data_IF_562399243268
#
_entry.id   IF_562399243268
#
_cell.length_a   1.000
_cell.length_b   1.000
_cell.length_c   1.000
_cell.angle_alpha   90.00
_cell.angle_beta   90.00
_cell.angle_gamma   90.00
#
_symmetry.space_group_name_H-M   'P 1'
#
loop_
_entity.id
_entity.type
_entity.pdbx_description
1 polymer ?
#
# COMPACT_ATOMS: atom_id res chain seq x y z
N UNK A 1 -24.60 -13.29 -51.45
CA UNK A 1 -25.64 -12.83 -50.87
C UNK A 1 -25.06 -11.91 -49.65
N UNK A 2 -26.14 -11.13 -49.58
CA UNK A 2 -25.62 -9.91 -48.56
C UNK A 2 -25.09 -10.46 -47.18
N UNK A 3 -24.31 -10.32 -46.36
CA UNK A 3 -24.22 -10.33 -44.96
C UNK A 3 -25.11 -9.02 -44.66
N UNK A 4 -25.61 -8.24 -45.07
CA UNK A 4 -26.64 -7.10 -44.41
C UNK A 4 -27.69 -8.04 -44.47
N UNK A 5 -28.59 -9.06 -45.10
CA UNK A 5 -29.94 -9.68 -45.43
C UNK A 5 -29.56 -10.55 -44.10
N UNK A 6 -28.72 -10.86 -43.50
CA UNK A 6 -28.33 -11.68 -42.30
C UNK A 6 -28.56 -11.60 -41.21
N UNK A 7 -27.95 -10.04 -41.19
CA UNK A 7 -28.45 -9.04 -40.24
C UNK A 7 -29.08 -8.35 -39.55
N UNK A 8 -30.10 -8.20 -40.81
CA UNK A 8 -31.84 -7.68 -40.62
C UNK A 8 -32.63 -9.10 -40.01
N UNK A 9 -32.07 -10.08 -41.15
CA UNK A 9 -32.87 -11.04 -40.37
C UNK A 9 -32.73 -11.54 -38.91
N UNK A 10 -31.26 -11.46 -38.31
CA UNK A 10 -31.09 -11.12 -37.08
C UNK A 10 -31.68 -10.58 -35.90
N UNK A 11 -31.58 -9.36 -36.58
CA UNK A 11 -32.35 -7.82 -35.94
C UNK A 11 -33.84 -8.22 -35.66
N UNK A 12 -34.55 -8.48 -36.99
CA UNK A 12 -35.85 -9.07 -36.67
C UNK A 12 -36.59 -10.72 -35.93
N UNK A 13 -35.69 -11.31 -36.25
CA UNK A 13 -36.00 -12.86 -34.74
C UNK A 13 -35.58 -11.74 -33.44
N UNK A 14 -34.78 -11.51 -32.79
CA UNK A 14 -34.20 -10.86 -31.25
C UNK A 14 -35.15 -9.84 -31.10
N UNK A 15 -36.46 -9.31 -31.92
CA UNK A 15 -36.81 -7.83 -31.08
C UNK A 15 -36.13 -7.07 -30.77
N UNK A 16 -34.99 -7.18 -31.36
CA UNK A 16 -34.12 -5.38 -30.83
C UNK A 16 -34.99 -4.05 -31.08
N UNK A 17 -36.32 -4.23 -32.15
CA UNK A 17 -36.72 -3.07 -32.16
C UNK A 17 -37.49 -1.73 -31.14
N UNK A 18 -37.69 -2.97 -29.63
CA UNK A 18 -38.75 -2.29 -28.75
C UNK A 18 -37.32 -2.31 -27.47
N UNK A 19 -36.50 -2.62 -27.79
CA UNK A 19 -35.03 -2.51 -26.46
C UNK A 19 -34.86 -1.19 -26.53
N UNK A 20 -35.04 -0.41 -25.05
CA UNK A 20 -34.57 0.38 -23.89
C UNK A 20 -32.88 0.82 -24.77
N UNK A 21 -32.92 2.30 -24.97
CA UNK A 21 -31.53 2.48 -25.27
C UNK A 21 -30.86 2.45 -25.05
N UNK A 22 -30.99 2.24 -23.63
CA UNK A 22 -29.87 1.64 -22.40
C UNK A 22 -29.27 0.58 -22.68
N UNK A 23 -29.94 -0.86 -23.04
CA UNK A 23 -29.98 -1.79 -23.50
C UNK A 23 -29.04 -2.06 -25.00
N UNK A 24 -29.37 -1.30 -25.90
CA UNK A 24 -28.87 -1.44 -27.30
C UNK A 24 -27.56 -0.97 -26.71
N UNK A 25 -27.31 0.29 -26.26
CA UNK A 25 -25.62 0.63 -25.55
C UNK A 25 -24.95 -0.28 -25.08
N UNK A 26 -25.60 -1.15 -23.93
CA UNK A 26 -25.34 -2.32 -23.23
C UNK A 26 -24.46 -3.15 -24.30
N UNK A 27 -25.01 -3.74 -25.06
CA UNK A 27 -24.77 -4.47 -25.69
C UNK A 27 -23.91 -4.32 -26.71
N UNK A 28 -23.73 -2.96 -27.53
CA UNK A 28 -22.76 -2.36 -28.19
C UNK A 28 -21.25 -2.52 -26.97
N UNK A 29 -21.27 -1.84 -26.36
CA UNK A 29 -20.52 -1.92 -25.23
C UNK A 29 -19.54 -3.27 -24.99
N UNK A 30 -20.83 -4.07 -24.53
CA UNK A 30 -20.40 -5.74 -24.38
C UNK A 30 -19.41 -6.12 -25.94
N UNK A 31 -20.19 -6.21 -26.82
CA UNK A 31 -19.00 -6.37 -28.49
C UNK A 31 -18.05 -5.86 -28.19
N UNK A 32 -17.48 -4.60 -28.04
CA UNK A 32 -16.49 -3.55 -28.07
C UNK A 32 -15.89 -4.52 -27.20
N UNK A 33 -16.16 -4.35 -25.78
CA UNK A 33 -14.89 -5.59 -24.89
C UNK A 33 -14.51 -6.80 -25.20
N UNK A 34 -15.53 -7.65 -25.72
CA UNK A 34 -15.24 -8.48 -26.20
C UNK A 34 -13.91 -8.57 -27.16
N UNK A 35 -14.59 -7.66 -27.95
CA UNK A 35 -13.55 -7.48 -29.39
C UNK A 35 -11.69 -7.12 -28.91
N UNK A 36 -12.09 -6.05 -27.73
CA UNK A 36 -10.68 -5.45 -27.16
C UNK A 36 -10.25 -6.81 -26.55
N UNK A 37 -10.56 -7.65 -26.01
CA UNK A 37 -9.85 -9.11 -25.43
C UNK A 37 -9.23 -10.01 -26.07
N UNK A 38 -10.03 -10.12 -27.48
CA UNK A 38 -9.43 -10.83 -28.61
C UNK A 38 -8.12 -10.27 -29.23
N UNK A 39 -8.38 -8.91 -29.27
CA UNK A 39 -7.62 -7.80 -29.74
C UNK A 39 -6.35 -8.00 -28.77
N UNK A 40 -6.09 -7.89 -27.46
CA UNK A 40 -5.07 -8.62 -26.63
C UNK A 40 -5.08 -9.92 -26.50
N UNK A 41 -5.71 -10.66 -26.50
CA UNK A 41 -5.21 -12.47 -26.64
C UNK A 41 -4.32 -12.43 -28.09
N UNK A 42 -4.47 -11.66 -29.12
CA UNK A 42 -3.96 -11.68 -30.81
C UNK A 42 -2.50 -11.32 -30.72
N UNK A 43 -2.20 -10.22 -29.85
CA UNK A 43 -1.25 -9.60 -29.42
C UNK A 43 -0.05 -10.37 -28.88
N UNK A 44 -0.50 -11.16 -28.01
CA UNK A 44 -0.05 -12.12 -26.95
C UNK A 44 1.05 -12.95 -28.04
N UNK A 45 0.30 -13.46 -28.88
CA UNK A 45 1.01 -14.31 -29.98
C UNK A 45 1.90 -14.14 -31.17
N UNK A 46 1.76 -12.74 -31.10
CA UNK A 46 3.01 -11.98 -32.07
C UNK A 46 3.86 -11.78 -31.22
N UNK A 47 3.54 -11.17 -29.83
CA UNK A 47 5.19 -11.34 -29.15
C UNK A 47 6.04 -12.15 -28.49
N UNK A 48 5.99 -13.76 -29.23
CA UNK A 48 7.11 -14.34 -28.77
C UNK A 48 8.28 -14.35 -29.32
N UNK A 49 9.10 -13.69 -28.35
CA UNK A 49 10.24 -13.27 -28.49
C UNK A 49 11.76 -14.75 -28.09
N UNK A 50 12.06 -15.59 -29.10
CA UNK A 50 12.71 -16.70 -28.78
C UNK A 50 13.94 -16.05 -27.77
N UNK A 51 13.66 -16.92 -26.36
CA UNK A 51 14.78 -16.09 -25.30
C UNK A 51 15.39 -18.03 -25.44
N UNK A 52 16.48 -17.64 -26.14
CA UNK A 52 17.75 -18.57 -26.79
C UNK A 52 18.86 -18.80 -25.05
N UNK A 53 18.39 -20.10 -24.74
CA UNK A 53 19.60 -20.20 -23.87
C UNK A 53 20.71 -20.06 -23.94
N UNK A 54 21.46 -19.88 -22.82
CA UNK A 54 23.23 -19.90 -22.92
C UNK A 54 23.72 -21.03 -22.77
N UNK A 55 24.67 -21.23 -23.65
CA UNK A 55 26.17 -22.41 -23.55
C UNK A 55 27.28 -21.64 -23.51
N UNK A 56 28.15 -21.88 -22.76
CA UNK A 56 29.33 -21.58 -22.60
C UNK A 56 30.19 -22.51 -23.37
N UNK A 57 31.44 -21.61 -23.36
CA UNK A 57 32.76 -22.11 -24.01
C UNK A 57 33.71 -20.60 -24.72
N UNK A 58 34.34 -20.22 -23.72
CA UNK A 58 35.80 -21.01 -23.57
C UNK A 58 36.68 -19.83 -24.34
N UNK A 59 37.64 -19.19 -23.32
CA UNK A 59 39.20 -18.92 -23.66
C UNK A 59 39.20 -17.91 -24.88
N UNK A 60 40.12 -16.83 -25.05
CA UNK A 60 41.60 -17.06 -25.26
C UNK A 60 42.06 -15.70 -25.07
N UNK A 61 42.62 -15.36 -24.62
CA UNK A 61 43.71 -13.93 -24.04
C UNK A 61 44.73 -14.31 -25.98
N UNK A 62 44.67 -12.92 -26.61
CA UNK A 62 45.61 -12.83 -27.38
C UNK A 62 45.81 -11.34 -27.62
N UNK A 63 47.15 -10.85 -26.96
CA UNK A 63 47.62 -9.54 -27.48
C UNK A 63 48.34 -9.50 -28.92
N UNK A 64 48.54 -8.48 -29.27
CA UNK A 64 48.88 -8.30 -30.55
C UNK A 64 48.92 -7.54 -31.44
N UNK A 65 49.31 -6.14 -31.61
CA UNK A 65 50.34 -5.20 -32.05
C UNK A 65 49.54 -5.19 -33.73
N UNK A 66 49.37 -3.80 -33.50
CA UNK A 66 49.99 -2.81 -35.47
C UNK A 66 49.21 -3.10 -36.31
N UNK A 67 48.52 -1.64 -36.77
CA UNK A 67 49.09 -1.26 -38.10
C UNK A 67 48.34 -1.09 -39.54
N UNK A 68 47.58 -0.49 -39.99
CA UNK A 68 46.41 -0.45 -40.82
C UNK A 68 45.63 0.94 -41.62
N UNK A 69 46.22 2.16 -41.89
CA UNK A 69 45.89 3.42 -42.15
C UNK A 69 44.78 3.27 -42.97
N UNK A 70 44.31 4.32 -42.04
CA UNK A 70 43.21 5.36 -42.68
C UNK A 70 41.79 4.84 -43.42
N UNK A 71 40.84 5.72 -43.00
CA UNK A 71 40.08 6.62 -43.81
C UNK A 71 39.60 7.99 -42.96
N UNK A 72 39.71 8.92 -43.06
CA UNK A 72 38.94 10.22 -42.27
C UNK A 72 37.60 10.32 -42.91
N UNK A 73 35.91 10.48 -42.31
CA UNK A 73 35.37 11.25 -42.77
C UNK A 73 34.73 11.92 -41.40
N UNK A 74 34.89 13.04 -41.73
CA UNK A 74 34.13 14.52 -40.13
C UNK A 74 32.58 13.61 -39.62
N UNK A 75 32.96 13.87 -38.47
CA UNK A 75 31.51 15.10 -37.73
C UNK A 75 30.50 15.16 -38.26
N UNK A 76 29.35 14.70 -37.74
CA UNK A 76 27.95 15.66 -37.91
C UNK A 76 27.92 15.07 -36.44
N UNK A 77 28.46 16.44 -35.79
CA UNK A 77 27.54 16.48 -33.89
C UNK A 77 26.35 16.62 -33.80
N UNK A 78 25.95 15.15 -32.86
CA UNK A 78 24.53 15.44 -32.18
C UNK A 78 24.83 15.94 -30.42
N UNK A 79 24.67 16.93 -30.43
CA UNK A 79 24.03 17.15 -29.08
C UNK A 79 23.11 16.42 -28.93
N UNK A 80 22.69 15.47 -28.00
CA UNK A 80 21.22 14.99 -28.07
C UNK A 80 21.26 14.18 -26.58
N UNK A 81 21.08 15.02 -25.76
CA UNK A 81 20.29 14.18 -24.33
C UNK A 81 21.13 13.15 -23.61
N UNK A 82 22.12 13.53 -22.69
CA UNK A 82 22.38 12.69 -21.20
C UNK A 82 20.91 12.47 -21.17
N UNK A 83 20.56 11.33 -21.21
CA UNK A 83 19.40 10.18 -20.69
C UNK A 83 20.33 9.93 -19.39
N UNK A 84 19.94 10.71 -18.11
CA UNK A 84 19.68 10.38 -16.93
C UNK A 84 18.66 9.44 -17.09
N UNK A 85 18.88 8.05 -16.96
CA UNK A 85 18.69 7.28 -16.59
C UNK A 85 18.17 7.22 -14.73
N UNK A 86 17.40 7.89 -14.28
CA UNK A 86 16.73 8.28 -13.28
C UNK A 86 16.35 6.76 -12.98
N UNK A 87 17.44 5.67 -12.10
CA UNK A 87 16.95 5.33 -11.29
C UNK A 87 15.82 5.02 -10.93
N UNK A 88 14.73 4.34 -11.04
CA UNK A 88 13.60 4.24 -9.83
C UNK A 88 13.91 4.29 -8.22
N UNK A 89 13.40 5.52 -7.67
CA UNK A 89 13.33 5.36 -6.50
C UNK A 89 13.38 4.36 -5.89
N UNK A 90 14.01 3.58 -4.75
CA UNK A 90 13.59 2.39 -3.98
C UNK A 90 13.18 3.04 -2.68
N UNK A 91 12.00 2.15 -2.19
CA UNK A 91 11.22 2.67 -1.22
C UNK A 91 11.30 1.05 -0.07
N UNK A 92 11.87 1.49 1.11
CA UNK A 92 11.69 0.15 2.45
C UNK A 92 10.30 -0.04 3.07
N UNK A 93 10.17 -0.88 3.23
CA UNK A 93 8.52 -1.22 3.43
C UNK A 93 8.49 -2.35 4.95
N UNK A 94 8.07 -2.42 5.36
CA UNK A 94 7.78 -4.07 6.29
C UNK A 94 7.11 -4.50 6.44
N UNK A 95 6.89 -5.82 5.67
CA UNK A 95 5.49 -6.57 5.36
C UNK A 95 5.73 -7.81 6.99
N UNK A 96 4.56 -7.66 7.52
CA UNK A 96 4.27 -8.53 8.56
C UNK A 96 2.83 -9.03 9.13
N UNK A 97 2.74 -10.05 9.39
CA UNK A 97 1.24 -10.71 9.78
C UNK A 97 1.37 -11.97 8.74
N UNK A 98 -0.19 -11.94 8.48
CA UNK A 98 -0.22 -13.21 7.71
C UNK A 98 -0.29 -13.09 5.80
N UNK A 99 1.59 -13.02 5.99
CA UNK A 99 2.29 -13.47 4.69
C UNK A 99 3.22 -14.81 4.78
N UNK A 100 3.64 -15.25 3.48
CA UNK A 100 4.67 -16.53 3.52
C UNK A 100 5.59 -16.22 3.86
N UNK A 101 6.19 -14.94 4.04
CA UNK A 101 7.57 -14.21 4.45
C UNK A 101 7.51 -12.96 5.34
N UNK A 102 7.56 -13.10 6.24
CA UNK A 102 7.07 -11.53 7.02
C UNK A 102 8.78 -11.06 6.97
N UNK A 103 9.02 -9.56 6.81
CA UNK A 103 10.04 -9.23 6.88
C UNK A 103 10.42 -7.82 5.83
N UNK A 104 11.19 -7.36 5.86
CA UNK A 104 11.81 -6.02 5.20
C UNK A 104 12.16 -6.61 3.49
N UNK A 105 10.95 -4.90 3.03
CA UNK A 105 11.47 -5.45 1.41
C UNK A 105 11.35 -3.95 0.89
N UNK A 106 12.38 -4.02 -0.47
CA UNK A 106 12.83 -2.96 -0.96
C UNK A 106 11.67 -3.33 -2.35
N UNK A 107 11.02 -2.10 -3.04
CA UNK A 107 10.37 -1.77 -3.90
C UNK A 107 10.21 -0.42 -4.96
N UNK A 108 9.74 -0.82 -5.94
CA UNK A 108 10.06 0.58 -6.42
C UNK A 108 9.26 1.98 -6.30
N UNK A 109 9.41 3.20 -6.32
CA UNK A 109 8.86 3.89 -6.13
C UNK A 109 7.47 4.13 -6.95
N UNK A 110 6.15 4.34 -6.03
CA UNK A 110 5.07 4.50 -6.87
C UNK A 110 4.18 2.78 -7.11
N UNK A 111 4.93 1.77 -6.33
CA UNK A 111 4.56 0.58 -6.22
C UNK A 111 3.50 0.85 -5.10
N UNK A 112 2.53 -0.17 -4.94
CA UNK A 112 1.09 -0.59 -4.77
C UNK A 112 1.58 -1.49 -3.26
N UNK A 113 0.38 -1.84 -2.14
CA UNK A 113 0.52 -2.54 -1.40
C UNK A 113 0.82 -4.00 -2.03
N UNK A 114 -0.01 -4.32 -3.27
CA UNK A 114 -0.02 -5.72 -3.56
C UNK A 114 1.45 -6.33 -3.87
N UNK A 115 2.73 -5.19 -4.57
CA UNK A 115 3.55 -5.51 -4.76
C UNK A 115 4.37 -6.28 -3.63
N UNK A 116 4.41 -5.41 -2.38
CA UNK A 116 5.17 -5.95 -1.51
C UNK A 116 5.01 -7.27 -1.25
N UNK A 117 3.29 -7.29 -1.27
CA UNK A 117 2.71 -8.70 -0.89
C UNK A 117 3.09 -9.56 -1.29
N UNK A 118 3.23 -9.64 -2.64
CA UNK A 118 4.20 -10.49 -3.70
C UNK A 118 5.95 -10.93 -3.45
N UNK A 119 6.23 -9.45 -3.36
CA UNK A 119 7.97 -9.85 -2.86
C UNK A 119 7.86 -10.59 -1.20
N UNK A 120 6.60 -10.47 -0.43
CA UNK A 120 6.43 -11.67 0.89
C UNK A 120 6.37 -12.60 0.73
N UNK A 121 5.95 -13.14 -0.98
CA UNK A 121 5.57 -14.41 -1.04
C UNK A 121 4.37 -15.07 -1.02
N UNK A 122 3.39 -13.69 -0.64
CA UNK A 122 1.77 -13.89 -0.82
C UNK A 122 1.09 -14.09 0.53
N UNK A 123 0.26 -14.26 0.19
CA UNK A 123 -0.73 -14.14 1.80
C UNK A 123 -0.82 -15.72 1.89
N UNK A 124 -0.73 -16.21 3.55
CA UNK A 124 -0.82 -17.54 3.56
C UNK A 124 -2.69 -17.37 3.75
N UNK A 125 -3.11 -18.93 3.91
CA UNK A 125 -4.14 -19.34 4.10
C UNK A 125 -5.32 -18.89 5.33
N UNK A 126 -4.46 -18.52 5.87
CA UNK A 126 -5.35 -17.62 6.82
C UNK A 126 -5.61 -16.40 7.22
N UNK A 127 -4.63 -15.59 6.34
CA UNK A 127 -4.48 -14.39 6.28
C UNK A 127 -6.30 -13.14 5.39
N UNK A 128 -6.01 -12.59 5.87
CA UNK A 128 -7.44 -11.53 5.30
C UNK A 128 -6.86 -10.51 4.57
N UNK A 129 -7.18 -10.69 3.51
CA UNK A 129 -6.76 -10.30 2.53
C UNK A 129 -7.77 -8.76 2.47
N UNK A 130 -8.58 -8.45 3.21
CA UNK A 130 -9.62 -7.44 3.01
C UNK A 130 -9.07 -6.21 4.50
N UNK A 131 -8.08 -7.16 5.44
CA UNK A 131 -7.38 -6.12 6.25
C UNK A 131 -6.32 -5.25 5.35
N UNK A 132 -5.90 -5.37 4.14
CA UNK A 132 -5.12 -3.82 3.71
C UNK A 132 -5.98 -3.72 2.44
N UNK A 133 -5.38 -2.57 2.04
CA UNK A 133 -5.85 -1.79 0.44
C UNK A 133 -4.90 -2.19 -0.45
N UNK A 134 -4.79 -3.59 -1.11
CA UNK A 134 -3.78 -3.75 -2.69
C UNK A 134 -3.59 -2.92 -2.94
N UNK A 135 -4.32 -1.92 -3.46
CA UNK A 135 -4.41 -0.90 -4.38
C UNK A 135 -4.03 0.65 -3.77
N UNK A 136 -3.17 0.65 -2.82
CA UNK A 136 -2.67 1.77 -1.78
C UNK A 136 -1.68 1.67 -2.52
N UNK A 137 -0.63 3.13 -2.67
CA UNK A 137 0.25 3.51 -2.92
C UNK A 137 1.53 3.27 -1.93
N UNK A 138 2.57 3.13 -2.13
CA UNK A 138 3.80 2.27 -0.96
C UNK A 138 4.24 3.64 -0.35
N UNK A 139 4.53 3.76 0.51
CA UNK A 139 5.15 4.91 1.53
C UNK A 139 6.73 4.31 2.27
N UNK A 140 7.78 4.94 1.94
CA UNK A 140 8.68 4.55 2.11
C UNK A 140 8.66 4.47 4.06
N UNK A 141 9.52 3.43 4.25
CA UNK A 141 9.68 3.20 5.94
C UNK A 141 8.20 2.67 6.35
N UNK A 142 7.18 2.80 5.61
CA UNK A 142 6.10 1.79 6.05
C UNK A 142 5.87 0.57 6.44
N UNK A 143 4.81 0.42 7.35
CA UNK A 143 4.78 -1.19 7.89
C UNK A 143 3.62 -1.27 7.29
N UNK A 144 3.30 -2.70 6.44
CA UNK A 144 1.95 -3.29 6.23
C UNK A 144 1.82 -4.72 6.78
N UNK A 145 0.52 -4.58 7.52
CA UNK A 145 0.30 -5.37 8.37
C UNK A 145 -0.83 -6.32 8.23
N UNK A 146 -0.56 -7.44 7.96
CA UNK A 146 -1.91 -8.34 6.87
C UNK A 146 -2.29 -9.00 8.79
N UNK A 147 -3.54 -9.00 8.85
CA UNK A 147 -4.01 -9.48 9.73
C UNK A 147 -4.72 -10.85 9.70
N UNK A 148 -4.79 -12.14 10.65
CA UNK A 148 -5.44 -13.19 10.32
C UNK A 148 -7.26 -13.32 10.01
N UNK A 149 -7.84 -13.74 9.79
CA UNK A 149 -9.60 -14.27 9.67
C UNK A 149 -9.96 -14.16 11.09
N UNK A 150 -9.29 -15.12 11.75
CA UNK A 150 -9.76 -15.19 13.26
C UNK A 150 -9.43 -14.02 13.97
N UNK A 151 -8.27 -12.66 13.95
CA UNK A 151 -8.52 -11.73 14.35
C UNK A 151 -9.07 -10.90 13.43
N UNK A 152 -9.73 -10.59 12.35
CA UNK A 152 -10.99 -9.94 12.09
C UNK A 152 -12.14 -10.27 12.45
N UNK A 153 -12.31 -11.80 12.87
CA UNK A 153 -13.66 -12.10 13.55
C UNK A 153 -13.84 -11.28 15.24
N UNK A 154 -12.84 -11.57 15.45
CA UNK A 154 -13.13 -10.95 17.14
C UNK A 154 -13.33 -9.70 17.01
N UNK A 155 -12.92 -8.88 16.35
CA UNK A 155 -13.17 -7.18 15.91
C UNK A 155 -14.70 -6.94 15.52
N UNK A 156 -14.97 -7.76 14.77
CA UNK A 156 -16.53 -7.80 14.35
C UNK A 156 -17.96 -8.08 15.61
N UNK A 157 -17.42 -8.96 16.41
CA UNK A 157 -18.15 -9.65 17.86
C UNK A 157 -18.18 -8.26 18.45
N UNK A 158 -17.74 -6.84 18.65
CA UNK A 158 -17.31 -6.29 19.47
C UNK A 158 -18.44 -5.01 19.22
N UNK A 159 -19.30 -4.80 17.81
CA UNK A 159 -19.95 -4.08 17.38
C UNK A 159 -21.53 -4.14 17.42
N UNK A 160 -21.73 -4.39 18.52
CA UNK A 160 -22.95 -5.02 18.69
C UNK A 160 -23.76 -5.15 19.95
N UNK A 161 -23.43 -3.58 20.67
CA UNK A 161 -24.05 -3.64 22.20
C UNK A 161 -24.45 -2.20 22.53
N UNK A 162 -25.30 -2.03 22.25
CA UNK A 162 -25.80 -0.40 22.54
C UNK A 162 -26.74 -0.86 23.88
N UNK A 163 -26.77 -0.93 24.73
CA UNK A 163 -27.66 -1.82 25.79
C UNK A 163 -27.63 -1.55 26.90
N UNK A 164 -27.79 -0.30 28.28
CA UNK A 164 -27.64 -0.48 29.63
C UNK A 164 -27.26 -1.36 30.60
N UNK A 165 -26.05 -0.78 31.38
CA UNK A 165 -25.99 -0.83 32.79
C UNK A 165 -25.73 -2.00 33.82
N UNK A 166 -24.95 -1.95 34.43
CA UNK A 166 -24.55 -1.99 35.44
C UNK A 166 -23.80 -3.77 36.14
N UNK A 167 -22.87 -3.11 36.95
CA UNK A 167 -22.24 -3.84 38.01
C UNK A 167 -20.72 -5.06 37.88
N UNK A 168 -19.63 -4.52 38.33
CA UNK A 168 -18.95 -5.52 39.61
C UNK A 168 -18.10 -6.52 38.40
N UNK A 169 -16.85 -5.84 38.05
CA UNK A 169 -15.05 -7.06 38.45
C UNK A 169 -15.31 -8.12 38.24
N UNK A 170 -14.11 -8.36 37.45
CA UNK A 170 -13.28 -9.00 37.80
C UNK A 170 -12.68 -10.46 37.11
N UNK A 171 -11.19 -10.30 37.06
CA UNK A 171 -10.56 -11.35 36.17
C UNK A 171 -10.28 -11.64 34.74
N UNK A 172 -9.86 -11.30 33.65
CA UNK A 172 -8.21 -11.77 33.68
C UNK A 172 -8.44 -12.67 32.76
N UNK A 173 -7.47 -13.13 31.81
CA UNK A 173 -6.38 -12.52 30.52
C UNK A 173 -6.76 -12.72 29.22
N UNK A 174 -6.84 -12.17 28.01
CA UNK A 174 -5.31 -11.68 27.43
C UNK A 174 -5.04 -12.56 26.15
N UNK A 175 -4.82 -11.88 24.88
CA UNK A 175 -3.60 -10.99 24.68
C UNK A 175 -3.78 -10.81 23.42
N UNK A 176 -3.29 -9.41 22.69
CA UNK A 176 -2.85 -8.63 22.78
C UNK A 176 -3.11 -7.00 21.97
N UNK A 177 -2.93 -5.97 22.74
CA UNK A 177 -2.05 -5.09 21.67
C UNK A 177 -1.02 -4.52 23.12
N UNK A 178 0.34 -4.41 21.99
CA UNK A 178 1.26 -4.01 23.74
C UNK A 178 0.97 -3.01 24.07
N UNK A 179 0.10 -3.20 25.09
CA UNK A 179 0.94 -2.27 26.45
C UNK A 179 1.50 -2.70 27.67
N UNK A 180 2.67 -2.40 27.60
CA UNK A 180 3.49 -3.03 28.91
C UNK A 180 2.88 -1.99 29.98
N UNK A 181 2.21 -2.71 31.03
CA UNK A 181 1.71 -1.92 32.21
C UNK A 181 2.68 -1.35 32.67
N UNK A 182 3.18 -0.04 32.41
CA UNK A 182 4.58 0.54 32.94
C UNK A 182 5.40 1.09 32.04
N UNK A 183 5.09 1.12 30.73
CA UNK A 183 5.67 1.83 29.69
C UNK A 183 5.45 3.80 29.62
N UNK A 184 6.37 4.28 29.75
CA UNK A 184 5.45 5.66 29.43
C UNK A 184 5.17 5.90 28.13
N UNK A 185 4.45 6.93 28.28
CA UNK A 185 3.10 7.55 27.31
C UNK A 185 4.46 8.51 25.91
N UNK A 186 4.86 7.88 25.36
CA UNK A 186 5.20 9.14 24.23
C UNK A 186 3.89 10.26 23.57
N UNK A 187 4.61 11.54 23.82
CA UNK A 187 3.67 12.73 23.38
C UNK A 187 3.58 13.24 22.54
N UNK A 188 4.54 12.77 21.85
CA UNK A 188 4.42 12.94 20.00
C UNK A 188 3.94 12.28 19.19
N UNK A 189 3.60 10.61 19.72
CA UNK A 189 3.44 9.76 18.93
C UNK A 189 1.76 8.59 19.60
N UNK A 190 1.70 9.62 20.76
CA UNK A 190 0.17 8.79 21.65
C UNK A 190 -0.91 9.66 20.81
N UNK A 191 -1.81 8.87 20.67
CA UNK A 191 -3.43 8.95 20.48
C UNK A 191 -4.03 9.49 21.23
N UNK A 192 -5.68 10.11 21.32
CA UNK A 192 -6.45 10.56 22.01
C UNK A 192 -6.59 9.30 23.61
N UNK A 193 -6.75 8.20 23.21
CA UNK A 193 -6.99 7.16 24.24
C UNK A 193 -5.63 6.96 24.98
N UNK A 194 -4.48 6.94 24.69
CA UNK A 194 -3.07 7.21 25.06
C UNK A 194 -2.59 7.54 26.39
N UNK A 195 -3.18 9.32 25.46
CA UNK A 195 -3.18 10.74 26.07
C UNK A 195 -4.20 10.83 27.12
N UNK A 196 -5.28 10.05 27.56
CA UNK A 196 -6.21 9.80 28.33
C UNK A 196 -6.33 9.37 29.53
N UNK A 197 -5.52 8.21 29.28
CA UNK A 197 -5.17 7.21 30.25
C UNK A 197 -3.98 8.10 31.29
N UNK A 198 -3.68 8.88 31.03
CA UNK A 198 -2.82 10.04 31.88
C UNK A 198 -3.63 10.63 33.12
N UNK A 199 -3.50 10.99 34.29
CA UNK A 199 -3.42 11.28 35.12
C UNK A 199 -4.07 12.14 35.48
N UNK A 200 -5.50 13.06 35.21
CA UNK A 200 -5.93 14.13 35.52
C UNK A 200 -5.83 14.73 33.60
N UNK A 201 -5.40 13.71 32.91
CA UNK A 201 -5.86 14.18 31.11
C UNK A 201 -7.02 13.44 30.54
N UNK A 202 -8.16 14.59 30.44
CA UNK A 202 -9.48 13.81 29.79
C UNK A 202 -9.02 14.32 27.97
N UNK A 203 -10.16 13.30 27.59
CA UNK A 203 -10.12 12.96 26.30
C UNK A 203 -10.34 15.07 25.86
N UNK A 204 -11.04 15.93 26.18
CA UNK A 204 -10.56 17.20 26.16
C UNK A 204 -9.11 17.71 25.38
N UNK A 205 -8.69 17.71 26.70
CA UNK A 205 -7.27 17.96 27.05
C UNK A 205 -6.08 17.05 26.19
N UNK A 206 -6.25 15.51 26.16
CA UNK A 206 -5.67 14.83 24.84
C UNK A 206 -5.86 15.55 23.27
N UNK A 207 -6.70 15.78 22.75
CA UNK A 207 -7.53 16.87 21.66
C UNK A 207 -6.57 17.74 21.68
N UNK A 208 -6.21 18.62 22.79
CA UNK A 208 -5.73 20.01 22.78
C UNK A 208 -3.68 19.56 22.23
N UNK A 209 -3.46 18.62 23.04
CA UNK A 209 -2.05 18.19 22.90
C UNK A 209 -1.76 17.95 21.78
N UNK A 210 -2.66 16.76 20.88
CA UNK A 210 -2.64 16.61 19.43
C UNK A 210 -3.16 18.44 18.80
N UNK A 211 -3.50 18.67 18.93
CA UNK A 211 -3.86 20.21 17.81
C UNK A 211 -2.53 20.76 18.49
N UNK A 212 -1.67 21.39 19.54
CA UNK A 212 -0.73 21.89 19.66
C UNK A 212 0.12 21.31 19.22
N UNK A 213 0.55 20.01 19.09
CA UNK A 213 1.94 19.23 18.11
C UNK A 213 1.62 19.76 16.49
N UNK A 214 0.31 19.58 16.61
CA UNK A 214 0.23 19.93 14.63
C UNK A 214 0.52 21.09 14.43
N UNK A 215 0.05 22.60 15.31
CA UNK A 215 0.14 23.47 14.84
C UNK A 215 1.64 23.73 15.12
N UNK A 216 2.16 24.03 16.56
CA UNK A 216 3.81 24.29 17.44
C UNK A 216 4.61 23.45 16.79
N UNK A 217 4.50 22.25 16.10
CA UNK A 217 5.33 21.24 15.98
C UNK A 217 5.87 20.22 17.15
N UNK A 218 6.65 19.31 17.18
CA UNK A 218 6.67 18.24 18.11
C UNK A 218 7.02 18.75 19.84
N UNK A 219 7.22 18.39 20.72
CA UNK A 219 7.46 18.39 21.84
C UNK A 219 8.79 17.56 21.87
N UNK A 220 9.96 18.68 22.70
CA UNK A 220 11.09 18.89 22.69
C UNK A 220 11.43 18.09 23.97
N UNK A 221 10.79 18.50 25.01
CA UNK A 221 11.35 18.24 26.30
C UNK A 221 9.70 18.02 26.94
N UNK A 222 9.54 16.58 27.88
CA UNK A 222 8.45 16.37 28.51
C UNK A 222 7.06 17.99 28.92
N UNK A 223 8.45 18.59 29.62
CA UNK A 223 7.69 20.24 29.91
C UNK A 223 7.01 21.15 29.51
N UNK A 224 7.20 20.65 28.08
CA UNK A 224 6.89 21.96 26.93
C UNK A 224 4.99 21.49 26.82
N UNK A 225 4.48 20.31 27.32
CA UNK A 225 3.37 19.24 27.15
C UNK A 225 2.86 20.68 28.27
N UNK A 226 2.80 21.63 29.11
CA UNK A 226 2.17 23.00 29.78
C UNK A 226 2.51 24.00 28.40
N UNK A 227 2.82 23.80 27.37
CA UNK A 227 2.39 25.24 26.51
C UNK A 227 0.11 24.71 26.35
N UNK A 228 0.18 23.50 26.85
CA UNK A 228 -1.03 23.07 26.20
C UNK A 228 -1.98 23.98 26.88
N UNK A 229 -3.46 24.63 26.37
CA UNK A 229 -4.18 24.80 27.41
C UNK A 229 -4.60 24.17 28.32
N UNK A 230 -5.04 24.22 29.42
CA UNK A 230 -5.50 23.48 30.88
C UNK A 230 -4.71 22.51 31.26
N UNK A 231 -3.60 22.23 30.96
CA UNK A 231 -2.12 21.67 31.95
C UNK A 231 -1.11 22.46 32.27
N UNK A 232 -1.48 22.85 33.21
CA UNK A 232 -0.64 23.49 34.39
C UNK A 232 0.37 22.72 35.06
N UNK A 233 0.90 23.36 36.08
CA UNK A 233 2.47 22.84 36.71
C UNK A 233 1.86 21.67 37.91
N UNK A 234 0.70 21.40 38.11
CA UNK A 234 -0.11 20.59 38.87
C UNK A 234 -0.24 19.31 38.00
N UNK A 235 -0.93 19.54 36.86
CA UNK A 235 -1.07 18.59 36.01
C UNK A 235 0.02 17.82 35.69
N UNK A 236 1.20 18.63 35.73
CA UNK A 236 2.48 18.60 34.64
C UNK A 236 3.34 17.27 35.53
N UNK A 237 3.25 17.64 36.71
CA UNK A 237 3.94 17.25 38.05
C UNK A 237 3.08 15.35 38.28
N UNK A 238 1.81 15.69 37.92
CA UNK A 238 1.21 13.73 38.19
C UNK A 238 1.48 12.93 37.18
N UNK A 239 1.66 13.55 35.85
CA UNK A 239 2.61 13.30 34.61
C UNK A 239 3.45 12.63 34.01
N UNK A 240 4.46 13.59 35.02
CA UNK A 240 6.11 14.01 34.48
C UNK A 240 6.52 12.68 34.38
N UNK A 241 6.42 11.55 35.46
CA UNK A 241 6.68 10.44 35.61
C UNK A 241 5.94 9.08 34.29
N UNK A 242 5.38 9.08 34.15
CA UNK A 242 4.27 8.88 33.24
C UNK A 242 4.75 9.20 31.68
N UNK A 243 4.92 10.17 31.43
CA UNK A 243 5.66 10.38 29.79
C UNK A 243 6.61 10.79 29.65
N UNK A 244 6.89 10.51 28.29
CA UNK A 244 8.56 10.60 27.11
C UNK A 244 7.68 11.21 26.42
N UNK A 245 9.51 11.78 25.80
CA UNK A 245 8.79 12.60 23.94
C UNK A 245 9.50 11.64 23.00
#
# INVERSE_FOLDING_TARGET
MSFVDDVDSLKTKLHLRDMPTSLRIGLVLLGAIILFILFQGLWQLTSGDTHLIDGSAQSSWQEGSEEGLTVTQAEAAQEGTEASTSQPARLSVHVVGEVANPGLYEVDAGSRVQAAIDAAGGFTNDANQGSVNLAREIVDGEQIVVASKSASAAGAAGAGSAGSAATASSGASGAGSSSAPGGLVNINTADIAGLSSLSGIGEATAKKIIADREKNGPFKTTKDITRVSGIGDKKYEAIKDSITV
#
